data_IF_398276881470
#
_entry.id   IF_398276881470
#
_cell.length_a   1.000
_cell.length_b   1.000
_cell.length_c   1.000
_cell.angle_alpha   90.00
_cell.angle_beta   90.00
_cell.angle_gamma   90.00
#
_symmetry.space_group_name_H-M   'P 1'
#
loop_
_entity.id
_entity.type
_entity.pdbx_description
1 polymer ?
#
# COMPACT_ATOMS: atom_id res chain seq x y z
N UNK A 1 -32.76 -70.87 31.57
CA UNK A 1 -32.18 -69.63 31.89
C UNK A 1 -32.85 -68.62 30.85
N UNK A 2 -33.92 -67.78 31.08
CA UNK A 2 -34.52 -66.95 30.42
C UNK A 2 -34.92 -65.58 31.52
N UNK A 3 -34.04 -64.39 31.22
CA UNK A 3 -34.12 -63.19 32.06
C UNK A 3 -35.03 -62.43 31.14
N UNK A 4 -36.21 -62.22 32.11
CA UNK A 4 -37.50 -61.36 31.78
C UNK A 4 -36.92 -59.71 32.26
N UNK A 5 -36.98 -58.94 30.73
CA UNK A 5 -36.88 -57.66 31.39
C UNK A 5 -38.12 -56.88 31.54
N UNK A 6 -38.33 -56.22 32.35
CA UNK A 6 -39.44 -55.40 32.99
C UNK A 6 -39.41 -53.91 32.33
N UNK A 7 -39.81 -53.53 31.57
CA UNK A 7 -39.97 -52.09 31.05
C UNK A 7 -41.10 -51.50 31.61
N UNK A 8 -40.38 -50.42 32.40
CA UNK A 8 -41.17 -49.67 33.17
C UNK A 8 -41.19 -48.04 32.62
N UNK A 9 -42.35 -47.77 31.89
CA UNK A 9 -42.87 -46.39 31.26
C UNK A 9 -42.60 -45.59 31.74
N UNK A 10 -42.05 -44.43 32.64
CA UNK A 10 -42.04 -43.18 32.80
C UNK A 10 -42.31 -41.75 31.41
N UNK A 11 -43.71 -41.71 31.66
CA UNK A 11 -44.07 -40.26 31.03
C UNK A 11 -43.18 -39.00 31.32
N UNK A 12 -42.04 -38.75 31.10
CA UNK A 12 -41.87 -37.19 31.24
C UNK A 12 -42.46 -36.36 30.00
N UNK A 13 -43.13 -35.48 30.82
CA UNK A 13 -43.72 -34.57 30.16
C UNK A 13 -43.19 -33.08 30.25
N UNK A 14 -41.91 -33.26 28.93
CA UNK A 14 -40.93 -31.78 28.75
C UNK A 14 -41.46 -30.99 28.56
N UNK A 15 -41.38 -30.04 29.55
CA UNK A 15 -41.41 -28.88 29.17
C UNK A 15 -40.48 -27.95 28.25
N UNK A 16 -41.43 -28.10 26.65
CA UNK A 16 -40.39 -27.50 25.63
C UNK A 16 -40.39 -25.53 26.01
N UNK A 17 -39.01 -25.37 26.77
CA UNK A 17 -38.98 -24.14 26.73
C UNK A 17 -38.54 -23.62 24.71
N UNK A 18 -39.64 -22.79 24.30
CA UNK A 18 -39.20 -22.09 23.23
C UNK A 18 -38.47 -21.19 23.38
N UNK A 19 -37.30 -21.47 23.50
CA UNK A 19 -36.16 -20.73 23.07
C UNK A 19 -36.58 -19.92 21.85
N UNK A 20 -36.32 -18.22 22.17
CA UNK A 20 -36.45 -17.32 20.91
C UNK A 20 -35.34 -17.86 19.21
N UNK A 21 -35.93 -18.05 18.27
CA UNK A 21 -35.10 -18.67 17.33
C UNK A 21 -34.02 -17.47 17.28
N UNK A 22 -32.90 -17.99 17.67
CA UNK A 22 -31.92 -17.60 17.21
C UNK A 22 -31.37 -17.10 15.72
N UNK A 23 -31.61 -15.24 15.86
CA UNK A 23 -31.66 -14.93 14.17
C UNK A 23 -30.31 -15.40 13.73
N UNK A 24 -29.85 -16.24 12.99
CA UNK A 24 -28.26 -15.99 12.28
C UNK A 24 -28.53 -15.08 12.18
N UNK A 25 -27.13 -14.20 11.75
CA UNK A 25 -27.09 -13.03 11.19
C UNK A 25 -27.19 -13.69 9.75
N UNK A 26 -27.94 -12.83 8.75
CA UNK A 26 -27.81 -12.75 7.71
C UNK A 26 -26.50 -12.72 7.03
N UNK A 27 -25.86 -13.91 6.68
CA UNK A 27 -24.29 -13.82 5.96
C UNK A 27 -24.71 -13.44 4.48
N UNK A 28 -23.72 -12.26 3.87
CA UNK A 28 -23.61 -12.49 2.37
C UNK A 28 -23.23 -13.83 2.50
N UNK A 29 -23.46 -13.84 1.02
CA UNK A 29 -23.22 -14.91 0.00
C UNK A 29 -21.44 -14.63 -0.28
N UNK A 30 -20.62 -16.03 -0.26
CA UNK A 30 -19.47 -15.50 0.07
C UNK A 30 -18.68 -14.69 -1.26
N UNK A 31 -19.54 -14.91 -2.87
CA UNK A 31 -19.13 -14.04 -3.65
C UNK A 31 -19.05 -12.42 -3.15
N UNK A 32 -20.52 -12.13 -2.73
CA UNK A 32 -20.56 -11.02 -2.70
C UNK A 32 -19.90 -10.25 -1.76
N UNK A 33 -19.26 -11.06 -1.09
CA UNK A 33 -18.00 -11.01 0.27
C UNK A 33 -16.86 -10.39 -0.74
N UNK A 34 -16.24 -11.60 -1.19
CA UNK A 34 -15.34 -11.44 -2.51
C UNK A 34 -14.95 -9.84 -3.35
N UNK A 35 -16.48 -10.18 -3.78
CA UNK A 35 -16.58 -8.73 -4.53
C UNK A 35 -16.20 -7.32 -3.82
N UNK A 36 -16.83 -7.57 -2.83
CA UNK A 36 -16.62 -6.34 -2.26
C UNK A 36 -14.93 -6.43 -1.36
N UNK A 37 -14.39 -6.80 -0.84
CA UNK A 37 -12.99 -7.02 -0.82
C UNK A 37 -12.30 -6.30 -1.92
N UNK A 38 -12.48 -7.72 -3.19
CA UNK A 38 -11.56 -6.86 -4.13
C UNK A 38 -11.75 -5.75 -4.68
N UNK A 39 -13.11 -4.96 -4.67
CA UNK A 39 -13.14 -3.40 -5.15
C UNK A 39 -12.37 -2.57 -4.43
N UNK A 40 -12.16 -2.49 -2.84
CA UNK A 40 -11.44 -2.18 -1.99
C UNK A 40 -9.74 -2.23 -1.98
N UNK A 41 -9.57 -3.69 -2.28
CA UNK A 41 -8.19 -3.69 -2.67
C UNK A 41 -7.92 -3.30 -3.96
N UNK A 42 -8.33 -3.41 -4.61
CA UNK A 42 -7.90 -2.71 -5.60
C UNK A 42 -7.81 -0.98 -5.86
N UNK A 43 -8.64 -0.35 -4.89
CA UNK A 43 -8.63 1.02 -4.45
C UNK A 43 -9.63 1.55 -5.36
N UNK A 44 -10.41 0.33 -5.86
CA UNK A 44 -11.78 1.78 -6.45
C UNK A 44 -13.08 1.78 -5.52
N UNK A 45 -12.46 2.92 -4.72
CA UNK A 45 -13.45 3.13 -3.53
C UNK A 45 -14.57 3.93 -3.90
N UNK A 46 -15.01 4.65 -5.28
CA UNK A 46 -16.09 5.16 -5.73
C UNK A 46 -17.32 3.42 -5.81
N UNK A 47 -16.48 2.80 -6.89
CA UNK A 47 -17.24 1.35 -7.16
C UNK A 47 -17.55 0.53 -5.43
N UNK A 48 -16.52 0.56 -4.62
CA UNK A 48 -16.62 -0.29 -3.55
C UNK A 48 -17.73 0.73 -2.73
N UNK A 49 -17.82 1.98 -2.93
CA UNK A 49 -19.17 2.78 -2.21
C UNK A 49 -20.26 2.33 -2.64
N UNK A 50 -20.57 2.46 -3.86
CA UNK A 50 -21.88 2.06 -4.48
C UNK A 50 -22.06 1.00 -4.00
N UNK A 51 -21.35 -0.61 -4.26
CA UNK A 51 -21.47 -1.68 -3.77
C UNK A 51 -21.98 -2.20 -2.19
N UNK A 52 -21.50 -1.52 -1.28
CA UNK A 52 -21.40 -1.76 -0.40
C UNK A 52 -23.13 -0.84 0.21
N UNK A 53 -23.20 -0.09 -0.36
CA UNK A 53 -24.58 0.49 -0.06
C UNK A 53 -25.75 -0.41 -0.47
N UNK A 54 -25.75 -0.52 -1.63
CA UNK A 54 -26.38 -1.68 -2.51
C UNK A 54 -26.59 -2.76 -1.47
N UNK A 55 -25.21 -3.51 -0.90
CA UNK A 55 -25.33 -4.80 0.08
C UNK A 55 -26.38 -4.15 1.43
N UNK A 56 -26.08 -2.94 1.64
CA UNK A 56 -26.71 -2.79 2.90
C UNK A 56 -28.20 -2.40 3.11
N UNK A 57 -28.60 -2.17 1.48
CA UNK A 57 -30.21 -2.48 1.16
C UNK A 57 -30.70 -3.56 1.25
N UNK A 58 -30.21 -3.90 0.62
CA UNK A 58 -30.42 -5.55 0.17
C UNK A 58 -30.58 -6.59 1.83
N UNK A 59 -29.00 -5.99 2.58
CA UNK A 59 -29.15 -7.13 3.73
C UNK A 59 -28.90 -6.06 5.33
N UNK A 60 -29.84 -5.44 5.59
CA UNK A 60 -29.16 -4.24 6.23
C UNK A 60 -29.14 -4.82 7.58
N UNK A 61 -28.92 -5.87 8.04
CA UNK A 61 -28.98 -6.57 9.53
C UNK A 61 -26.89 -7.47 9.14
N UNK A 62 -26.36 -7.49 7.89
CA UNK A 62 -25.54 -8.07 7.56
C UNK A 62 -24.19 -7.60 8.04
N UNK A 63 -23.58 -8.30 9.15
CA UNK A 63 -21.81 -7.83 9.89
C UNK A 63 -21.10 -7.93 8.60
N UNK A 64 -21.02 -8.77 7.54
CA UNK A 64 -20.24 -8.38 6.72
C UNK A 64 -20.26 -7.09 5.69
N UNK A 65 -21.71 -6.95 5.83
CA UNK A 65 -22.26 -5.57 4.96
C UNK A 65 -21.51 -4.19 6.03
N UNK A 66 -21.20 -4.30 6.74
CA UNK A 66 -20.80 -3.45 7.58
C UNK A 66 -19.50 -3.17 7.54
N UNK A 67 -19.15 -4.38 7.85
CA UNK A 67 -17.39 -4.42 7.48
C UNK A 67 -17.10 -3.84 6.09
N UNK A 68 -17.81 -4.45 5.29
CA UNK A 68 -17.07 -4.12 3.87
C UNK A 68 -17.05 -2.35 3.93
N UNK A 69 -18.32 -1.58 4.73
CA UNK A 69 -19.16 -0.42 4.44
C UNK A 69 -18.08 0.33 5.79
N UNK A 70 -17.32 -0.24 6.81
CA UNK A 70 -16.12 0.25 7.32
C UNK A 70 -15.27 0.34 6.70
N UNK A 71 -14.56 -0.54 5.94
CA UNK A 71 -13.23 -0.44 5.50
C UNK A 71 -13.56 0.74 3.89
N UNK A 72 -14.43 0.62 3.71
CA UNK A 72 -14.75 1.78 2.39
C UNK A 72 -14.68 3.12 2.92
N UNK A 73 -14.91 3.17 4.26
CA UNK A 73 -15.19 4.28 4.77
C UNK A 73 -13.43 5.13 5.26
N UNK A 74 -13.12 3.92 6.07
CA UNK A 74 -11.40 3.88 6.10
C UNK A 74 -10.32 4.40 5.33
N UNK A 75 -10.70 3.61 3.70
CA UNK A 75 -9.86 3.95 3.10
C UNK A 75 -9.94 5.16 2.39
N UNK A 76 -11.43 5.69 2.54
CA UNK A 76 -11.69 7.58 2.33
C UNK A 76 -11.26 8.55 3.21
N UNK A 77 -10.74 7.97 4.36
CA UNK A 77 -10.15 8.47 5.26
C UNK A 77 -10.98 8.88 6.58
N UNK A 78 -12.48 8.61 6.53
CA UNK A 78 -13.37 8.80 7.34
C UNK A 78 -13.40 8.12 8.47
N UNK A 79 -11.94 8.21 9.11
CA UNK A 79 -11.84 7.44 10.83
C UNK A 79 -12.94 7.03 11.36
N UNK A 80 -13.21 8.97 11.84
CA UNK A 80 -14.13 8.68 12.80
C UNK A 80 -15.51 7.59 12.24
N UNK A 81 -15.99 7.43 11.11
CA UNK A 81 -17.34 6.98 10.40
C UNK A 81 -16.89 5.73 10.89
N UNK A 82 -15.92 5.26 9.94
CA UNK A 82 -15.46 3.77 10.34
C UNK A 82 -15.18 3.45 11.63
N UNK A 83 -15.08 3.94 12.57
CA UNK A 83 -15.25 3.48 14.05
C UNK A 83 -16.75 3.24 14.10
N UNK A 84 -17.31 4.58 14.00
CA UNK A 84 -18.83 4.26 14.33
C UNK A 84 -19.40 3.27 13.83
N UNK A 85 -19.31 2.85 12.49
CA UNK A 85 -20.18 1.81 11.99
C UNK A 85 -19.55 0.57 12.23
N UNK A 86 -18.16 0.08 12.74
CA UNK A 86 -17.80 -1.36 13.00
C UNK A 86 -18.61 -1.40 14.63
N UNK A 87 -18.64 -0.80 14.94
CA UNK A 87 -19.69 -1.10 16.31
C UNK A 87 -21.06 -1.84 15.99
N UNK A 88 -21.38 -1.92 14.41
CA UNK A 88 -22.53 -2.95 13.91
C UNK A 88 -21.94 -3.99 13.31
N UNK A 89 -20.49 -4.94 13.23
CA UNK A 89 -19.67 -5.53 12.91
C UNK A 89 -20.43 -6.61 13.72
N UNK A 90 -20.95 -7.80 13.54
CA UNK A 90 -21.13 -8.51 14.46
C UNK A 90 -20.02 -9.74 13.66
N UNK A 91 -19.08 -10.14 14.15
CA UNK A 91 -17.96 -11.42 13.83
C UNK A 91 -17.46 -10.86 14.00
N UNK A 92 -16.18 -12.44 15.12
CA UNK A 92 -15.09 -12.44 15.57
C UNK A 92 -13.67 -13.15 14.89
N UNK A 93 -14.50 -12.78 13.55
CA UNK A 93 -13.17 -13.70 12.90
C UNK A 93 -11.47 -12.28 13.49
N UNK A 94 -10.47 -13.03 12.98
CA UNK A 94 -9.25 -12.62 13.38
C UNK A 94 -8.83 -11.32 12.20
N UNK A 95 -9.27 -11.43 11.14
CA UNK A 95 -9.23 -10.11 10.24
C UNK A 95 -10.27 -8.98 10.96
N UNK A 96 -11.33 -9.48 11.34
CA UNK A 96 -12.18 -8.20 11.67
C UNK A 96 -12.07 -7.26 13.02
N UNK A 97 -11.33 -8.24 13.87
CA UNK A 97 -10.45 -7.94 14.46
C UNK A 97 -8.96 -6.97 14.59
N UNK A 98 -8.51 -7.00 14.23
CA UNK A 98 -7.09 -6.75 13.44
C UNK A 98 -7.67 -5.66 12.96
N UNK A 99 -8.66 -5.39 11.83
CA UNK A 99 -9.06 -4.03 11.24
C UNK A 99 -10.02 -3.23 12.06
N UNK A 100 -10.56 -3.57 12.99
CA UNK A 100 -11.10 -2.42 14.01
C UNK A 100 -9.96 -2.00 15.22
N UNK A 101 -9.29 -2.47 15.49
CA UNK A 101 -7.67 -2.48 16.07
C UNK A 101 -7.18 -1.29 15.26
N UNK A 102 -6.99 -1.55 14.18
CA UNK A 102 -6.27 -0.90 12.73
C UNK A 102 -6.89 0.92 13.04
N UNK A 103 -8.30 0.73 12.69
CA UNK A 103 -9.09 1.75 12.38
C UNK A 103 -9.71 2.45 13.74
N UNK A 104 -9.58 2.12 14.68
CA UNK A 104 -9.71 2.24 16.34
C UNK A 104 -8.44 3.73 16.65
N UNK A 105 -7.07 3.06 16.74
CA UNK A 105 -5.63 3.10 16.81
C UNK A 105 -5.47 4.66 15.59
N UNK A 106 -5.85 4.16 14.14
CA UNK A 106 -6.39 5.41 13.65
C UNK A 106 -6.96 6.70 13.53
N UNK A 107 -8.30 6.34 14.65
CA UNK A 107 -8.96 7.60 14.85
C UNK A 107 -7.93 8.13 15.85
N UNK A 108 -7.88 7.52 16.80
CA UNK A 108 -7.14 8.46 18.05
C UNK A 108 -6.08 8.96 18.29
N UNK A 109 -5.02 8.27 16.67
CA UNK A 109 -4.00 8.88 16.45
C UNK A 109 -4.18 10.56 15.76
N UNK A 110 -5.43 10.08 15.17
CA UNK A 110 -6.20 11.76 14.07
C UNK A 110 -6.82 12.70 14.59
N UNK A 111 -7.71 12.28 15.32
CA UNK A 111 -8.87 12.91 15.80
C UNK A 111 -8.45 14.14 16.19
N UNK A 112 -7.41 14.92 16.81
CA UNK A 112 -7.00 16.18 16.48
C UNK A 112 -6.37 16.73 15.66
N UNK A 113 -6.47 16.21 14.51
CA UNK A 113 -5.21 16.47 13.86
C UNK A 113 -6.07 17.97 12.85
N UNK A 114 -5.02 18.51 12.29
CA UNK A 114 -5.58 19.90 12.04
C UNK A 114 -5.79 20.01 10.27
N UNK A 115 -6.73 20.28 9.43
CA UNK A 115 -7.01 19.76 8.05
C UNK A 115 -6.31 20.97 7.33
N UNK A 116 -5.87 20.95 6.54
CA UNK A 116 -5.32 21.94 5.42
C UNK A 116 -5.34 21.26 3.90
N UNK A 117 -6.21 21.92 2.85
CA UNK A 117 -5.70 21.82 1.59
C UNK A 117 -5.24 22.48 0.61
N UNK A 118 -4.95 21.51 -0.53
CA UNK A 118 -4.43 22.11 -1.63
C UNK A 118 -5.53 21.99 -3.13
N UNK A 119 -5.28 22.39 -4.38
CA UNK A 119 -6.00 21.96 -5.72
C UNK A 119 -6.38 20.59 -5.70
N UNK A 120 -5.45 19.64 -5.53
CA UNK A 120 -5.36 18.33 -5.51
C UNK A 120 -5.33 17.28 -4.31
N UNK A 121 -4.99 17.52 -2.76
CA UNK A 121 -4.45 17.39 -2.05
C UNK A 121 -5.30 17.55 -0.32
N UNK A 122 -5.24 16.44 0.29
CA UNK A 122 -5.92 17.01 1.87
C UNK A 122 -4.68 16.95 2.75
N UNK A 123 -4.02 17.54 3.24
CA UNK A 123 -3.12 17.50 4.88
C UNK A 123 -4.07 17.12 6.09
N UNK A 124 -3.86 16.12 6.57
CA UNK A 124 -4.07 16.30 7.97
C UNK A 124 -2.52 16.00 8.96
N UNK A 125 -2.06 17.05 10.44
CA UNK A 125 -1.54 16.98 10.63
C UNK A 125 -1.57 17.50 11.75
N UNK A 126 -0.90 17.45 13.28
CA UNK A 126 -0.51 18.06 14.50
C UNK A 126 -0.57 19.54 14.40
N UNK A 127 -1.60 19.85 14.56
CA UNK A 127 -0.97 21.75 14.68
C UNK A 127 0.02 21.82 15.50
N UNK A 128 0.72 22.81 15.23
CA UNK A 128 1.89 23.61 15.09
C UNK A 128 3.22 23.42 14.63
N UNK A 129 4.36 22.91 14.99
CA UNK A 129 5.48 22.67 14.46
C UNK A 129 5.57 22.23 12.80
N UNK A 130 4.55 21.31 12.25
CA UNK A 130 3.91 20.92 10.99
C UNK A 130 3.27 22.08 10.34
N UNK A 131 2.53 22.83 10.34
CA UNK A 131 2.22 23.45 9.59
C UNK A 131 3.13 23.94 8.69
N UNK A 132 4.56 23.65 9.12
CA UNK A 132 5.42 24.86 7.91
C UNK A 132 5.46 23.83 6.60
N UNK A 133 5.38 22.41 7.06
CA UNK A 133 5.50 21.48 6.07
C UNK A 133 4.33 21.81 5.09
N UNK A 134 3.15 21.95 5.20
CA UNK A 134 1.98 22.03 4.48
C UNK A 134 2.57 22.75 3.09
N UNK A 135 3.20 24.22 3.47
CA UNK A 135 3.80 24.88 1.96
C UNK A 135 4.79 23.94 1.21
N UNK A 136 5.66 23.26 1.62
CA UNK A 136 6.52 22.50 0.74
C UNK A 136 5.96 21.32 0.68
N UNK A 137 5.11 20.93 1.40
CA UNK A 137 4.38 19.79 0.75
C UNK A 137 3.38 20.06 -0.64
N UNK A 138 2.34 21.04 -0.11
CA UNK A 138 2.04 21.27 -1.35
C UNK A 138 2.62 21.81 -2.88
N UNK A 139 3.64 22.32 -2.69
CA UNK A 139 4.26 22.56 -3.83
C UNK A 139 5.15 21.42 -4.33
N UNK A 140 5.75 20.54 -3.62
CA UNK A 140 6.27 19.25 -4.33
C UNK A 140 5.01 18.37 -5.15
N UNK A 141 3.93 17.99 -4.40
CA UNK A 141 2.91 17.61 -4.93
C UNK A 141 2.16 17.95 -5.94
N UNK A 142 1.95 18.92 -5.76
CA UNK A 142 0.92 19.51 -7.08
C UNK A 142 1.88 19.58 -8.22
N UNK A 143 3.45 19.81 -8.09
CA UNK A 143 4.12 19.92 -9.35
C UNK A 143 4.59 18.28 -9.58
N UNK A 144 4.75 17.26 -8.53
CA UNK A 144 4.23 15.87 -9.00
C UNK A 144 3.08 15.39 -9.93
N UNK A 145 2.17 15.72 -9.44
CA UNK A 145 0.97 15.76 -9.86
C UNK A 145 0.84 15.86 -11.54
N UNK A 146 1.38 17.10 -11.67
CA UNK A 146 1.48 17.75 -13.73
C UNK A 146 2.32 16.54 -14.15
N UNK A 147 3.80 16.52 -13.32
CA UNK A 147 4.65 15.65 -14.08
C UNK A 147 4.13 13.89 -13.91
N UNK A 148 4.13 13.93 -13.10
CA UNK A 148 3.60 12.48 -12.79
C UNK A 148 2.88 11.35 -13.51
N UNK A 149 1.22 13.03 -13.64
CA UNK A 149 0.01 12.25 -14.19
C UNK A 149 0.07 12.49 -15.29
N UNK A 150 1.13 13.05 -16.08
CA UNK A 150 1.50 13.46 -17.59
C UNK A 150 2.43 11.79 -18.07
N UNK A 151 3.62 11.77 -17.45
CA UNK A 151 4.31 10.38 -16.93
C UNK A 151 3.18 8.80 -17.57
N UNK A 152 2.20 8.76 -16.30
CA UNK A 152 1.56 7.99 -16.12
C UNK A 152 0.30 7.91 -16.90
N UNK A 153 -0.06 8.81 -17.85
CA UNK A 153 -1.36 9.22 -18.13
C UNK A 153 -2.38 8.45 -17.28
N UNK A 154 -2.23 9.52 -15.97
CA UNK A 154 -3.56 9.03 -14.92
C UNK A 154 -3.31 10.29 -14.10
N UNK A 155 -4.68 10.82 -13.76
CA UNK A 155 -4.75 11.90 -12.62
C UNK A 155 -5.95 11.42 -11.99
N UNK A 156 -5.67 11.05 -10.57
CA UNK A 156 -6.73 11.07 -9.98
C UNK A 156 -7.53 12.40 -9.43
N UNK A 157 -8.87 11.22 -9.35
CA UNK A 157 -10.22 12.53 -9.48
C UNK A 157 -10.31 13.47 -8.65
N UNK A 158 -10.22 12.49 -7.30
CA UNK A 158 -10.44 12.67 -5.91
C UNK A 158 -9.44 13.43 -5.18
N UNK A 159 -9.09 14.57 -4.19
CA UNK A 159 -8.17 14.95 -3.37
C UNK A 159 -7.39 13.72 -3.00
N UNK A 160 -5.62 13.64 -3.09
CA UNK A 160 -4.98 12.51 -2.26
C UNK A 160 -4.76 12.95 -0.70
N UNK A 161 -5.67 12.13 -0.04
CA UNK A 161 -5.03 11.97 1.21
C UNK A 161 -3.25 12.26 1.79
N UNK A 162 -2.79 13.06 2.66
CA UNK A 162 -1.53 12.91 3.05
C UNK A 162 -1.60 13.52 4.58
N UNK A 163 -0.79 12.40 5.63
CA UNK A 163 -0.91 12.60 7.12
C UNK A 163 0.11 12.58 7.78
N UNK A 164 0.73 13.43 8.08
CA UNK A 164 1.98 13.79 8.83
C UNK A 164 1.69 13.11 10.36
N UNK A 165 2.09 11.84 11.09
CA UNK A 165 2.27 11.41 12.06
C UNK A 165 3.49 12.10 12.73
N UNK A 166 2.72 12.77 14.42
CA UNK A 166 4.12 13.23 14.96
C UNK A 166 5.58 12.59 15.39
N UNK A 167 5.59 11.69 15.26
CA UNK A 167 6.61 10.21 15.57
C UNK A 167 6.36 8.80 15.38
N UNK A 168 7.48 8.48 15.27
CA UNK A 168 7.97 6.56 15.09
C UNK A 168 6.79 5.67 15.96
N UNK A 169 5.94 6.14 16.95
CA UNK A 169 5.08 5.56 17.51
C UNK A 169 3.95 5.54 17.25
N UNK A 170 3.20 6.73 17.01
CA UNK A 170 2.07 7.07 16.38
C UNK A 170 2.37 6.38 14.81
N UNK A 171 2.80 5.89 14.03
CA UNK A 171 3.35 5.62 12.60
C UNK A 171 3.02 4.22 12.81
N UNK A 172 3.90 3.60 13.71
CA UNK A 172 3.69 1.98 14.02
C UNK A 172 2.38 1.60 14.00
N UNK A 173 1.28 2.38 14.84
CA UNK A 173 0.16 1.98 15.54
C UNK A 173 -0.91 2.05 13.98
N UNK A 174 -0.56 3.00 12.98
CA UNK A 174 -1.59 3.01 12.17
C UNK A 174 -0.83 2.52 11.04
N UNK A 175 0.03 1.27 11.34
CA UNK A 175 0.40 0.84 9.52
C UNK A 175 1.14 -0.59 10.35
N UNK A 176 1.34 -0.99 8.97
CA UNK A 176 1.59 -3.02 9.28
C UNK A 176 3.38 -3.05 9.75
N UNK A 177 3.92 -2.01 10.05
CA UNK A 177 4.75 -2.09 10.72
C UNK A 177 5.17 -1.81 11.87
N UNK A 178 5.80 -2.72 12.66
CA UNK A 178 6.36 -2.59 13.92
C UNK A 178 7.35 -1.00 14.11
N UNK A 179 7.72 -0.87 15.37
CA UNK A 179 8.77 0.07 15.51
C UNK A 179 10.23 -0.89 15.40
N UNK A 180 10.57 -2.50 15.23
CA UNK A 180 11.65 -3.07 15.38
C UNK A 180 11.81 -2.21 13.67
N UNK A 181 10.90 -2.87 12.42
CA UNK A 181 10.48 -2.80 11.34
C UNK A 181 11.15 -1.61 11.11
N UNK A 182 10.65 -0.40 11.44
CA UNK A 182 10.94 1.16 11.20
C UNK A 182 12.15 1.49 11.64
N UNK A 183 12.48 1.06 12.59
CA UNK A 183 14.18 0.83 12.79
C UNK A 183 15.15 0.48 12.18
N UNK A 184 15.33 -1.18 11.23
CA UNK A 184 15.71 -1.61 10.68
C UNK A 184 16.06 -1.20 9.62
N UNK A 185 14.66 -0.86 8.96
CA UNK A 185 14.38 -0.69 7.43
C UNK A 185 14.72 0.81 7.09
N UNK A 186 14.25 1.97 8.33
CA UNK A 186 14.63 3.60 8.28
C UNK A 186 13.33 3.74 7.29
N UNK A 187 12.19 2.86 7.48
CA UNK A 187 11.15 3.56 6.26
C UNK A 187 10.56 4.56 7.45
N UNK A 188 10.48 5.69 6.87
CA UNK A 188 9.77 7.08 7.29
C UNK A 188 8.58 7.31 6.00
N UNK A 189 8.14 7.05 5.66
CA UNK A 189 6.23 6.94 5.04
C UNK A 189 5.91 5.50 4.11
N UNK A 190 4.48 5.71 3.92
CA UNK A 190 4.45 4.57 3.34
C UNK A 190 2.76 5.21 2.63
N UNK A 191 2.91 4.24 1.65
CA UNK A 191 1.45 4.75 0.47
C UNK A 191 0.45 3.52 0.91
N UNK A 192 -0.35 3.78 1.38
CA UNK A 192 -1.40 2.62 1.70
C UNK A 192 -2.95 2.91 2.21
N UNK A 193 -3.62 2.14 2.13
CA UNK A 193 -5.36 2.60 2.37
C UNK A 193 -5.73 3.83 1.97
N UNK A 194 -5.20 3.77 0.59
CA UNK A 194 -5.40 4.90 -0.20
C UNK A 194 -5.32 6.39 -0.16
N UNK A 195 -4.41 6.08 0.98
CA UNK A 195 -3.66 7.39 1.54
C UNK A 195 -2.00 7.22 1.64
N UNK A 196 -1.06 8.34 1.41
CA UNK A 196 -0.26 8.63 2.17
C UNK A 196 0.54 9.27 3.33
N UNK A 197 1.34 8.29 4.01
CA UNK A 197 1.14 8.33 5.76
C UNK A 197 2.86 8.84 5.90
N UNK A 198 3.41 9.92 7.12
CA UNK A 198 4.44 10.11 6.84
C UNK A 198 4.89 10.60 8.45
N UNK A 199 5.72 9.78 8.97
CA UNK A 199 6.60 10.86 9.77
C UNK A 199 7.22 12.04 9.60
N UNK A 200 6.49 13.06 10.32
CA UNK A 200 7.00 14.32 10.32
C UNK A 200 8.33 14.39 10.62
N UNK A 201 9.37 14.93 9.57
CA UNK A 201 10.50 15.13 9.67
C UNK A 201 11.42 16.00 10.79
N UNK A 202 9.97 16.81 11.40
CA UNK A 202 10.75 17.60 12.79
C UNK A 202 11.34 16.28 13.95
N UNK A 203 10.10 15.28 13.79
CA UNK A 203 10.84 14.30 14.99
C UNK A 203 11.66 13.41 14.68
N UNK A 204 12.67 13.59 13.45
CA UNK A 204 14.07 12.63 13.96
C UNK A 204 15.20 13.43 14.10
N UNK A 205 16.03 12.81 14.60
CA UNK A 205 17.18 13.41 14.87
C UNK A 205 18.19 13.96 13.54
N UNK A 206 18.01 12.87 12.68
CA UNK A 206 18.72 13.42 11.58
C UNK A 206 17.72 13.76 10.59
N UNK A 207 17.98 14.50 9.61
CA UNK A 207 16.88 14.69 8.33
C UNK A 207 16.67 13.64 7.51
N UNK A 208 15.83 13.84 6.59
CA UNK A 208 15.77 13.38 5.25
C UNK A 208 15.21 13.49 3.85
N UNK A 209 15.06 13.43 2.92
CA UNK A 209 15.04 14.31 1.88
C UNK A 209 13.27 13.80 1.91
N UNK A 210 12.35 14.56 2.93
CA UNK A 210 10.94 14.08 2.60
C UNK A 210 10.14 14.85 1.68
N UNK A 211 10.95 15.73 0.95
CA UNK A 211 10.00 16.44 0.23
C UNK A 211 10.19 15.27 -0.96
N UNK A 212 10.78 14.61 -1.41
CA UNK A 212 11.34 13.21 -2.54
C UNK A 212 10.46 12.05 -1.73
N UNK A 213 10.71 12.07 -1.20
CA UNK A 213 10.54 10.82 -0.33
C UNK A 213 8.72 10.79 -0.63
N UNK A 214 7.37 12.04 -0.23
CA UNK A 214 6.48 12.64 -0.82
C UNK A 214 5.83 12.49 -2.25
N UNK A 215 7.17 12.61 -3.19
CA UNK A 215 6.82 12.25 -4.60
C UNK A 215 6.73 11.09 -4.62
N UNK A 216 7.77 10.11 -4.04
CA UNK A 216 8.03 8.52 -4.38
C UNK A 216 6.68 8.01 -3.68
N UNK A 217 6.21 8.42 -2.27
CA UNK A 217 4.93 7.91 -1.66
C UNK A 217 3.87 8.12 -3.03
N UNK A 218 3.23 9.19 -3.33
CA UNK A 218 2.37 9.82 -4.15
C UNK A 218 2.58 8.93 -6.03
N UNK A 219 4.23 8.63 -6.20
CA UNK A 219 4.22 7.51 -7.28
C UNK A 219 3.57 6.40 -7.00
N UNK A 220 3.88 5.89 -5.97
CA UNK A 220 3.07 4.67 -5.52
C UNK A 220 1.43 4.56 -5.39
N UNK A 221 0.91 5.87 -5.27
CA UNK A 221 -0.60 5.86 -5.33
C UNK A 221 -1.13 5.80 -6.34
N UNK A 222 0.00 6.83 -7.40
CA UNK A 222 -0.64 6.57 -9.24
C UNK A 222 -0.47 4.89 -9.49
N UNK A 223 0.33 4.11 -8.82
CA UNK A 223 0.67 3.18 -9.48
C UNK A 223 -0.43 1.82 -8.95
N UNK A 224 -1.02 1.76 -7.52
CA UNK A 224 -1.73 1.27 -7.26
C UNK A 224 -2.75 1.59 -7.41
N UNK A 225 -3.49 2.70 -7.67
CA UNK A 225 -4.71 3.22 -8.64
C UNK A 225 -5.09 2.63 -10.44
N UNK A 226 -4.09 2.81 -10.65
CA UNK A 226 -3.79 2.61 -12.42
C UNK A 226 -3.29 1.15 -12.83
N UNK A 227 -2.78 0.50 -11.56
CA UNK A 227 -2.73 -1.05 -11.99
C UNK A 227 -4.03 -1.99 -11.24
N UNK A 228 -5.04 -1.08 -10.34
CA UNK A 228 -5.63 -2.39 -9.39
C UNK A 228 -4.83 -3.11 -8.35
N UNK A 229 -3.66 -2.31 -8.08
CA UNK A 229 -2.78 -3.14 -6.99
C UNK A 229 -1.88 -4.11 -7.76
N UNK A 230 -2.16 -4.60 -8.95
CA UNK A 230 -1.81 -5.57 -9.48
C UNK A 230 -0.24 -5.94 -10.06
N UNK A 231 0.74 -4.70 -9.74
CA UNK A 231 1.82 -4.29 -9.87
C UNK A 231 2.99 -5.14 -9.18
N UNK A 232 3.63 -5.65 -9.27
CA UNK A 232 5.09 -6.74 -8.49
C UNK A 232 5.73 -5.11 -7.73
N UNK A 233 6.09 -5.94 -6.15
CA UNK A 233 6.41 -5.38 -5.34
C UNK A 233 7.69 -4.23 -6.04
N UNK A 234 8.91 -5.06 -6.77
CA UNK A 234 10.17 -4.46 -7.17
C UNK A 234 9.97 -3.34 -8.11
N UNK A 235 8.86 -3.91 -8.84
CA UNK A 235 8.73 -2.97 -9.99
C UNK A 235 7.71 -1.16 -9.35
N UNK A 236 7.25 -1.71 -8.89
CA UNK A 236 6.57 -0.82 -7.74
C UNK A 236 7.40 0.36 -7.36
N UNK A 237 8.83 -0.27 -6.05
CA UNK A 237 9.61 0.41 -5.79
C UNK A 237 10.56 1.07 -6.85
N UNK A 238 10.90 -0.09 -7.77
CA UNK A 238 11.72 0.72 -8.72
C UNK A 238 11.31 1.92 -9.61
N UNK A 239 9.84 1.77 -9.55
CA UNK A 239 9.24 2.67 -10.78
C UNK A 239 9.16 4.25 -9.58
N UNK A 240 8.85 4.14 -8.38
CA UNK A 240 8.86 5.39 -7.29
C UNK A 240 10.15 5.66 -6.88
N UNK A 241 11.40 4.98 -6.86
CA UNK A 241 12.40 5.36 -6.83
C UNK A 241 13.05 6.33 -8.00
N UNK A 242 12.76 5.71 -9.27
CA UNK A 242 13.38 6.30 -10.87
C UNK A 242 12.21 7.86 -11.06
N UNK A 243 11.38 7.94 -10.18
CA UNK A 243 10.51 8.82 -10.44
C UNK A 243 10.30 10.17 -9.57
N UNK A 244 11.00 9.82 -8.07
CA UNK A 244 10.64 10.86 -6.63
C UNK A 244 11.57 11.43 -6.96
N UNK A 245 12.73 12.00 -7.80
CA UNK A 245 13.38 13.58 -7.94
C UNK A 245 12.49 14.44 -9.32
N UNK A 246 11.71 13.59 -9.87
CA UNK A 246 11.27 14.42 -11.20
C UNK A 246 10.54 15.44 -11.14
N UNK A 247 10.25 16.05 -9.97
CA UNK A 247 9.83 17.12 -9.45
C UNK A 247 10.51 18.18 -9.61
N UNK A 248 12.23 18.00 -9.38
CA UNK A 248 12.93 19.22 -9.38
C UNK A 248 13.58 19.20 -10.56
N UNK A 249 13.99 20.42 -10.52
CA UNK A 249 14.70 20.80 -12.34
C UNK A 249 15.88 20.15 -12.69
N UNK A 250 16.97 19.45 -11.30
CA UNK A 250 18.26 18.80 -11.77
C UNK A 250 17.39 17.37 -10.71
N UNK A 251 17.23 16.30 -11.62
CA UNK A 251 16.98 15.17 -11.11
C UNK A 251 18.37 14.29 -10.91
N UNK A 252 18.11 13.51 -10.00
CA UNK A 252 19.38 12.16 -9.73
C UNK A 252 18.08 11.34 -9.12
N UNK A 253 18.10 10.15 -9.49
CA UNK A 253 17.30 9.08 -9.03
C UNK A 253 18.41 8.11 -8.07
N UNK A 254 19.63 7.86 -8.58
CA UNK A 254 20.90 7.06 -7.64
C UNK A 254 21.68 8.13 -7.21
N UNK A 255 21.54 7.74 -5.55
CA UNK A 255 22.61 8.10 -4.59
C UNK A 255 24.12 7.89 -4.80
N UNK A 256 25.35 8.00 -4.48
CA UNK A 256 26.13 7.65 -4.13
C UNK A 256 26.48 6.47 -3.48
N UNK A 257 26.15 6.43 -3.21
CA UNK A 257 26.04 5.00 -2.07
C UNK A 257 25.21 4.00 -2.65
N UNK A 258 23.99 4.19 -3.32
CA UNK A 258 23.09 3.52 -4.29
C UNK A 258 24.52 2.57 -5.42
N UNK A 259 25.04 3.86 -6.12
CA UNK A 259 25.74 3.72 -7.47
C UNK A 259 27.07 2.76 -6.47
N UNK A 260 27.41 3.13 -5.65
CA UNK A 260 28.71 2.08 -4.89
C UNK A 260 28.06 0.98 -4.47
N UNK A 261 27.01 0.45 -4.07
CA UNK A 261 26.71 -0.75 -3.98
C UNK A 261 26.09 -1.24 -5.42
N UNK A 262 25.64 -0.59 -6.07
CA UNK A 262 25.58 -1.71 -7.78
C UNK A 262 26.74 -1.87 -8.01
N UNK A 263 27.57 -1.26 -8.39
CA UNK A 263 29.38 -1.35 -8.81
C UNK A 263 29.92 -2.52 -8.00
N UNK A 264 29.64 -2.75 -6.02
CA UNK A 264 30.40 -3.57 -5.73
C UNK A 264 29.44 -4.97 -6.16
N UNK A 265 28.10 -4.76 -5.79
CA UNK A 265 27.02 -5.83 -6.43
C UNK A 265 27.94 -6.85 -7.59
N UNK A 266 27.83 -5.89 -8.64
CA UNK A 266 28.44 -6.31 -10.31
C UNK A 266 29.52 -6.71 -10.11
N UNK A 267 30.70 -5.89 -9.50
CA UNK A 267 31.98 -6.44 -9.49
C UNK A 267 32.15 -7.94 -9.28
N UNK A 268 30.97 -8.40 -7.28
CA UNK A 268 31.56 -9.30 -6.55
C UNK A 268 30.41 -10.63 -7.57
N UNK A 269 29.67 -10.12 -8.75
CA UNK A 269 28.61 -10.96 -9.39
C UNK A 269 27.26 -11.31 -7.94
N UNK A 270 27.28 -10.29 -7.01
CA UNK A 270 26.23 -10.37 -6.34
C UNK A 270 25.02 -9.42 -6.55
N UNK A 271 23.93 -9.59 -6.37
CA UNK A 271 22.88 -8.55 -7.03
C UNK A 271 21.53 -9.68 -6.33
N UNK A 272 21.27 -8.91 -5.67
CA UNK A 272 19.30 -9.45 -4.91
C UNK A 272 18.59 -10.09 -6.12
N UNK A 273 18.02 -11.16 -5.69
CA UNK A 273 17.35 -11.77 -6.21
C UNK A 273 15.94 -11.63 -6.44
N UNK A 274 14.91 -10.84 -7.44
CA UNK A 274 13.41 -10.57 -7.61
C UNK A 274 12.68 -10.95 -6.92
N UNK A 275 12.76 -12.37 -6.30
CA UNK A 275 12.13 -13.53 -5.30
C UNK A 275 12.51 -13.07 -3.79
N UNK A 276 13.88 -12.43 -3.79
CA UNK A 276 14.43 -12.12 -2.09
C UNK A 276 13.84 -10.84 -1.98
N UNK A 277 13.06 -9.98 -2.73
CA UNK A 277 13.23 -8.86 -2.42
C UNK A 277 11.50 -9.34 -2.13
N UNK A 278 11.00 -9.92 -1.91
CA UNK A 278 9.68 -10.25 -1.05
C UNK A 278 9.52 -10.61 0.09
N UNK A 279 8.39 -10.11 0.38
CA UNK A 279 7.41 -8.92 0.34
C UNK A 279 7.58 -8.13 0.57
N UNK A 280 8.59 -7.19 0.71
CA UNK A 280 9.51 -6.06 0.97
C UNK A 280 10.67 -5.69 0.96
N UNK A 281 11.10 -4.84 0.54
CA UNK A 281 12.94 -4.59 0.75
C UNK A 281 13.15 -4.17 1.69
N UNK A 282 12.17 -3.57 2.64
CA UNK A 282 12.22 -3.28 3.68
C UNK A 282 12.60 -4.38 4.67
N UNK A 283 12.49 -5.99 4.51
CA UNK A 283 12.73 -6.53 5.21
C UNK A 283 14.03 -7.39 4.48
N UNK A 284 14.79 -6.95 3.74
CA UNK A 284 16.40 -7.13 3.53
C UNK A 284 17.41 -7.66 4.60
N UNK A 285 17.78 -8.37 4.78
CA UNK A 285 18.81 -8.37 6.03
C UNK A 285 19.71 -7.83 6.54
N UNK A 286 20.09 -6.84 5.14
CA UNK A 286 21.15 -5.46 5.64
C UNK A 286 20.80 -4.34 5.18
N UNK A 287 21.11 -3.06 5.84
CA UNK A 287 21.18 -2.28 5.08
C UNK A 287 21.59 -1.83 3.46
N UNK A 288 22.42 -2.35 3.26
CA UNK A 288 23.43 -2.52 2.34
C UNK A 288 22.62 -3.43 1.02
N UNK A 289 22.16 -4.25 1.16
CA UNK A 289 21.47 -5.25 0.76
C UNK A 289 20.03 -4.59 -0.14
N UNK A 290 19.89 -3.13 1.03
CA UNK A 290 18.45 -2.52 0.89
C UNK A 290 18.83 -1.22 -0.35
N UNK A 291 19.36 -1.01 0.27
CA UNK A 291 20.46 0.21 -0.75
C UNK A 291 20.79 -0.37 -2.35
N UNK A 292 21.07 -2.07 -2.25
CA UNK A 292 21.73 -2.44 -3.29
C UNK A 292 19.89 -2.95 -4.41
N UNK A 293 19.25 -3.15 -3.62
CA UNK A 293 18.56 -3.66 -4.02
C UNK A 293 17.68 -2.68 -5.01
N UNK A 294 17.22 -0.89 -4.62
CA UNK A 294 16.40 0.16 -4.78
C UNK A 294 17.48 0.89 -6.05
N UNK A 295 18.22 0.43 -5.87
CA UNK A 295 19.82 0.50 -7.25
C UNK A 295 19.69 -0.29 -8.22
N UNK A 296 19.16 -1.84 -7.83
CA UNK A 296 19.22 -2.63 -9.03
C UNK A 296 17.58 -2.45 -9.27
N UNK A 297 16.57 -2.38 -8.58
CA UNK A 297 15.09 -2.24 -9.39
C UNK A 297 14.93 -0.73 -10.11
N UNK A 298 15.56 0.57 -9.70
CA UNK A 298 15.50 1.80 -10.03
C UNK A 298 16.13 1.86 -11.26
N UNK A 299 17.46 1.35 -12.09
CA UNK A 299 18.11 0.96 -13.05
C UNK A 299 17.32 -0.15 -13.71
N UNK A 300 16.66 -1.13 -13.52
CA UNK A 300 15.87 -1.43 -14.72
C UNK A 300 14.83 -1.22 -14.97
N UNK A 301 14.26 -0.02 -14.48
CA UNK A 301 13.04 0.83 -14.65
C UNK A 301 14.01 2.16 -16.03
N UNK A 302 15.12 2.62 -15.67
CA UNK A 302 15.82 3.12 -16.32
C UNK A 302 16.17 2.83 -17.65
N UNK A 303 16.62 1.42 -17.24
CA UNK A 303 16.69 0.55 -18.54
C UNK A 303 15.51 -0.07 -19.26
N UNK A 304 14.37 -0.40 -19.03
CA UNK A 304 13.28 -0.22 -19.42
C UNK A 304 12.83 0.79 -19.91
N UNK A 305 12.75 2.28 -19.57
CA UNK A 305 12.27 3.59 -20.06
C UNK A 305 13.43 4.03 -20.93
N UNK A 306 14.31 3.71 -21.12
CA UNK A 306 15.55 4.22 -22.39
C UNK A 306 15.37 3.57 -23.52
N UNK A 307 15.10 1.92 -23.15
CA UNK A 307 15.17 1.08 -24.83
C UNK A 307 13.65 1.14 -24.87
N UNK A 308 13.01 0.99 -24.30
CA UNK A 308 10.75 0.93 -25.08
C UNK A 308 10.35 2.01 -24.81
N UNK A 309 11.10 3.14 -24.34
CA UNK A 309 10.07 4.51 -24.60
C UNK A 309 9.61 4.92 -22.95
N UNK A 310 8.89 5.81 -22.89
CA UNK A 310 8.39 6.72 -21.58
C UNK A 310 6.83 6.13 -21.39
N UNK A 311 6.30 5.21 -22.67
CA UNK A 311 4.65 4.98 -22.35
C UNK A 311 4.67 3.54 -21.98
N UNK A 312 5.91 2.96 -21.84
CA UNK A 312 5.83 1.10 -21.34
C UNK A 312 5.44 0.82 -20.27
N UNK A 313 5.90 2.05 -19.21
CA UNK A 313 5.45 1.70 -17.75
C UNK A 313 3.68 2.02 -17.69
N UNK A 314 3.23 3.14 -18.63
CA UNK A 314 1.65 3.11 -18.73
C UNK A 314 0.83 2.77 -19.20
N UNK A 315 1.23 1.86 -20.34
CA UNK A 315 1.14 0.46 -21.34
C UNK A 315 1.28 -0.71 -20.36
N UNK A 316 1.58 -0.92 -19.28
CA UNK A 316 1.90 -2.18 -18.54
C UNK A 316 0.95 -1.82 -17.56
N UNK A 317 0.97 -0.83 -16.72
CA UNK A 317 -0.12 -0.73 -15.69
C UNK A 317 -1.78 -0.62 -16.53
N UNK A 318 -2.07 -0.13 -17.21
CA UNK A 318 -3.26 -0.28 -18.02
C UNK A 318 -3.71 -1.97 -18.50
N UNK A 319 -2.60 -3.05 -18.56
CA UNK A 319 -2.91 -4.38 -18.71
C UNK A 319 -2.98 -5.27 -17.84
N UNK A 320 -2.21 -4.75 -16.52
CA UNK A 320 -2.76 -5.17 -15.38
C UNK A 320 -3.91 -4.82 -14.98
N UNK A 321 -4.22 -3.92 -15.30
CA UNK A 321 -5.38 -3.29 -14.78
C UNK A 321 -6.59 -4.14 -15.35
N UNK A 322 -6.35 -4.80 -16.69
CA UNK A 322 -7.37 -5.42 -16.92
C UNK A 322 -7.20 -6.90 -16.21
N UNK A 323 -6.78 -7.52 -15.39
CA UNK A 323 -6.22 -8.89 -14.78
C UNK A 323 -5.16 -9.65 -15.35
N UNK A 324 -4.20 -9.08 -16.66
CA UNK A 324 -2.85 -9.93 -17.58
C UNK A 324 -1.93 -10.34 -15.90
N UNK A 325 -1.38 -11.58 -16.09
CA UNK A 325 -0.40 -11.64 -15.60
C UNK A 325 0.58 -10.99 -16.03
N UNK A 326 1.58 -10.74 -15.04
CA UNK A 326 2.64 -9.70 -14.86
C UNK A 326 3.64 -10.29 -15.96
N UNK A 327 3.73 -11.41 -16.16
CA UNK A 327 4.54 -12.35 -17.00
C UNK A 327 3.97 -12.03 -18.39
N UNK A 328 2.67 -12.51 -18.38
CA UNK A 328 1.88 -11.94 -20.10
C UNK A 328 2.62 -10.51 -20.34
N UNK A 329 1.83 -9.68 -19.82
CA UNK A 329 1.46 -8.16 -19.54
C UNK A 329 3.21 -7.44 -20.11
N UNK A 330 4.11 -7.61 -19.10
CA UNK A 330 5.49 -7.41 -19.59
C UNK A 330 6.15 -8.33 -21.20
N UNK A 331 6.02 -9.52 -21.36
CA UNK A 331 6.52 -10.21 -22.61
C UNK A 331 5.29 -9.77 -23.75
N UNK A 332 4.15 -9.22 -23.61
CA UNK A 332 3.36 -8.49 -24.72
C UNK A 332 3.72 -7.13 -24.65
N UNK A 333 3.71 -6.32 -23.58
CA UNK A 333 4.94 -4.72 -23.56
C UNK A 333 6.04 -4.42 -24.17
N UNK A 334 7.22 -5.47 -23.84
CA UNK A 334 8.55 -4.72 -24.56
C UNK A 334 8.86 -6.50 -25.03
N UNK A 335 8.23 -7.27 -25.97
CA UNK A 335 8.57 -8.30 -26.55
C UNK A 335 9.41 -9.56 -26.52
N UNK A 336 10.04 -9.43 -24.94
CA UNK A 336 10.62 -10.15 -24.06
C UNK A 336 10.24 -10.43 -22.80
N UNK A 337 10.83 -11.73 -22.14
CA UNK A 337 10.50 -12.50 -21.37
C UNK A 337 11.36 -11.82 -20.03
N UNK A 338 10.90 -11.77 -18.65
CA UNK A 338 11.61 -11.95 -17.46
C UNK A 338 13.25 -11.70 -17.22
N UNK A 339 13.25 -13.15 -18.15
CA UNK A 339 14.79 -13.63 -17.64
C UNK A 339 15.79 -12.81 -18.79
N UNK A 340 15.07 -12.76 -20.04
CA UNK A 340 15.99 -11.63 -21.12
C UNK A 340 15.86 -10.64 -20.99
N UNK A 341 14.74 -9.83 -20.07
CA UNK A 341 14.68 -8.31 -19.74
C UNK A 341 15.85 -8.33 -18.16
N UNK A 342 16.14 -9.21 -17.79
CA UNK A 342 17.39 -9.15 -16.28
C UNK A 342 18.43 -9.14 -17.00
N UNK A 343 18.72 -10.18 -18.42
CA UNK A 343 20.19 -10.59 -18.50
C UNK A 343 20.31 -9.09 -19.36
N UNK A 344 19.45 -8.50 -20.11
CA UNK A 344 19.94 -7.07 -20.98
C UNK A 344 19.92 -5.83 -20.30
N UNK A 345 19.33 -5.94 -18.70
CA UNK A 345 19.70 -5.15 -18.12
C UNK A 345 20.60 -5.26 -17.59
N UNK A 346 21.59 -6.37 -16.91
CA UNK A 346 22.37 -6.62 -16.50
C UNK A 346 24.12 -5.88 -17.24
N UNK A 347 23.85 -6.09 -18.57
CA UNK A 347 24.85 -6.06 -19.59
C UNK A 347 24.76 -4.16 -19.46
N UNK A 348 23.35 -3.68 -19.68
CA UNK A 348 22.95 -2.04 -19.69
C UNK A 348 23.33 -1.36 -18.46
N UNK A 349 23.42 -1.91 -17.02
CA UNK A 349 24.00 -1.19 -15.76
C UNK A 349 25.68 -2.08 -16.11
N UNK A 350 26.64 -2.80 -17.04
CA UNK A 350 27.50 -3.08 -16.85
C UNK A 350 28.30 -1.85 -17.54
N UNK A 351 27.71 -1.11 -18.36
CA UNK A 351 27.77 -0.08 -19.24
C UNK A 351 28.10 1.29 -18.47
N UNK A 352 27.15 1.49 -17.80
CA UNK A 352 26.95 2.55 -16.88
C UNK A 352 28.48 2.93 -16.31
N UNK A 353 29.19 4.29 -16.32
CA UNK A 353 29.62 4.81 -15.21
C UNK A 353 29.34 5.45 -13.78
N UNK A 354 29.16 4.24 -13.36
CA UNK A 354 29.20 4.29 -11.75
C UNK A 354 29.90 5.46 -10.75
N UNK A 355 29.25 6.57 -10.27
CA UNK A 355 30.70 7.25 -9.53
C UNK A 355 30.23 5.97 -7.74
N UNK A 356 31.65 5.75 -7.69
CA UNK A 356 32.31 5.15 -5.87
C UNK A 356 32.43 5.88 -5.37
N UNK A 357 31.78 5.42 -4.29
CA UNK A 357 33.04 6.44 -2.73
C UNK A 357 34.23 5.17 -2.56
N UNK A 358 35.47 6.54 -2.49
CA UNK A 358 36.40 5.76 -2.12
C UNK A 358 36.34 4.87 -0.90
N UNK A 359 36.51 3.75 -0.25
CA UNK A 359 36.75 3.20 1.00
C UNK A 359 35.73 2.44 1.12
N UNK A 360 34.17 2.62 0.73
CA UNK A 360 33.28 1.76 0.65
C UNK A 360 33.08 0.92 0.05
N UNK A 361 32.91 -0.36 0.10
CA UNK A 361 32.74 -1.38 0.02
C UNK A 361 31.93 -2.52 0.31
#
# INVERSE_FOLDING_TARGET
MKHTFLTISTCLVGLILAFPPITSAIELPPEEVYAGHKLIDDWNTEAAEHFTKTLLKKYPKSGDAYFLKARVEFFKGNHDLATKILKQVTGNHREVHEFKNLVYETYEETKLFTTSESKHFIYRYQKGSDEILVHYATKVLEKSYKILGKIFNYYPKEKVLVEFYPNRESFSKISPLTLDDIAISGTVALCKYNRIMMISPGSLVRGYNWMDTLSHEYTHYILTKKSRNNLPLWMHEGIAKYFETRWRDNYAYLTPIMETMLAGGLQKNYLISLGDMMPSLAKLKTAEDVQLAYAEVSTMIEYLTQVHGDEVISTLLEKLAKEESFDLAMSDTIGINLDTFQKEWKNFVKQKKLKTIPGLK
#
